data_IF_071816351282
#
_entry.id   IF_071816351282
#
_cell.length_a   1.000
_cell.length_b   1.000
_cell.length_c   1.000
_cell.angle_alpha   90.00
_cell.angle_beta   90.00
_cell.angle_gamma   90.00
#
_symmetry.space_group_name_H-M   'P 1'
#
loop_
_entity.id
_entity.type
_entity.pdbx_description
1 polymer ?
#
# COMPACT_ATOMS: atom_id res chain seq x y z
N UNK A 1 -2.35 0.07 21.26
CA UNK A 1 -2.67 1.10 20.43
C UNK A 1 -1.77 1.17 19.03
N UNK A 2 -2.29 0.86 18.32
CA UNK A 2 -1.39 1.20 16.84
C UNK A 2 -1.85 2.18 15.80
N UNK A 3 -0.91 3.44 15.56
CA UNK A 3 -0.84 4.18 14.51
C UNK A 3 -0.52 3.87 13.39
N UNK A 4 -0.99 3.18 12.19
CA UNK A 4 -0.24 2.96 10.75
C UNK A 4 0.14 4.25 10.24
N UNK A 5 1.36 4.66 9.71
CA UNK A 5 1.28 5.82 9.27
C UNK A 5 2.50 5.14 7.76
N UNK A 6 2.76 5.90 6.94
CA UNK A 6 3.54 5.52 5.75
C UNK A 6 4.66 4.98 6.14
N UNK A 7 5.56 5.35 7.16
CA UNK A 7 7.07 4.67 7.47
C UNK A 7 6.30 3.73 8.15
N UNK A 8 5.53 3.22 9.34
CA UNK A 8 5.58 1.61 9.83
C UNK A 8 4.94 0.81 8.82
N UNK A 9 3.74 1.32 7.51
CA UNK A 9 3.31 0.47 6.94
C UNK A 9 4.12 -0.28 6.00
N UNK A 10 5.29 0.96 5.21
CA UNK A 10 6.14 0.46 4.17
C UNK A 10 7.91 -0.81 4.73
N UNK A 11 7.72 -0.30 6.00
CA UNK A 11 8.50 -0.96 6.96
C UNK A 11 7.72 -2.22 7.22
N UNK A 12 7.00 -2.68 7.41
CA UNK A 12 5.98 -3.91 7.69
C UNK A 12 6.25 -4.58 5.84
N UNK A 13 5.69 -3.98 4.97
CA UNK A 13 5.88 -4.52 3.54
C UNK A 13 7.35 -5.41 3.29
N UNK A 14 8.14 -4.29 3.92
CA UNK A 14 9.52 -5.60 3.70
C UNK A 14 10.24 -5.32 2.91
N UNK A 15 10.23 -4.18 1.45
CA UNK A 15 10.79 -4.48 0.58
C UNK A 15 12.33 -4.18 0.31
N UNK A 16 12.63 -5.06 -0.99
CA UNK A 16 13.96 -5.04 -0.72
C UNK A 16 14.60 -4.01 -1.53
N UNK A 17 13.83 -3.64 -2.59
CA UNK A 17 14.12 -2.80 -3.61
C UNK A 17 13.89 -1.02 -3.00
N UNK A 18 14.92 0.40 -2.88
CA UNK A 18 14.30 1.21 -2.84
C UNK A 18 13.33 2.11 -3.21
N UNK A 19 13.32 1.29 -4.56
CA UNK A 19 12.46 2.22 -5.58
C UNK A 19 10.51 1.59 -4.95
N UNK A 20 10.62 0.04 -5.33
CA UNK A 20 9.45 -0.55 -4.49
C UNK A 20 9.10 0.22 -3.15
N UNK A 21 10.07 0.70 -1.98
CA UNK A 21 9.81 1.14 -0.93
C UNK A 21 9.29 2.23 -1.27
N UNK A 22 9.67 3.67 -2.42
CA UNK A 22 8.83 4.93 -2.52
C UNK A 22 7.81 4.87 -2.80
N UNK A 23 7.52 4.18 -4.24
CA UNK A 23 6.53 3.95 -4.47
C UNK A 23 5.20 3.46 -3.70
N UNK A 24 5.95 2.62 -2.81
CA UNK A 24 4.72 1.91 -1.54
C UNK A 24 4.28 3.44 -0.87
N UNK A 25 5.27 4.33 -0.26
CA UNK A 25 5.10 5.24 0.69
C UNK A 25 4.16 6.41 -0.32
N UNK A 26 4.53 6.38 -1.77
CA UNK A 26 3.44 7.67 -2.34
C UNK A 26 2.39 6.99 -2.46
N UNK A 27 2.35 6.13 -3.03
CA UNK A 27 0.95 5.09 -2.63
C UNK A 27 -0.07 5.20 -1.62
N UNK A 28 0.85 4.91 -0.07
CA UNK A 28 -0.11 5.50 0.97
C UNK A 28 -0.17 6.97 1.19
N UNK A 29 0.84 7.63 0.91
CA UNK A 29 0.29 9.38 1.13
C UNK A 29 -0.86 9.87 -0.17
N UNK A 30 -1.16 9.01 -0.97
CA UNK A 30 -2.39 9.30 -2.14
C UNK A 30 -3.65 8.84 -1.35
N UNK A 31 -3.38 8.25 -1.17
CA UNK A 31 -4.23 7.48 -0.17
C UNK A 31 -4.84 7.89 1.04
N UNK A 32 -4.05 8.12 1.53
CA UNK A 32 -4.33 9.36 2.94
C UNK A 32 -4.78 10.48 2.50
N UNK A 33 -4.20 11.52 1.59
CA UNK A 33 -4.80 12.55 1.02
C UNK A 33 -6.48 12.39 0.37
N UNK A 34 -6.84 11.08 -0.08
CA UNK A 34 -8.03 11.35 -0.80
C UNK A 34 -9.13 11.65 0.44
N UNK A 35 -8.88 11.20 2.00
CA UNK A 35 -9.73 11.41 3.09
C UNK A 35 -9.91 12.89 2.73
N UNK A 36 -9.16 13.81 2.72
CA UNK A 36 -9.17 15.29 3.16
C UNK A 36 -10.00 15.45 1.65
N UNK A 37 -10.12 15.45 0.43
CA UNK A 37 -10.97 15.43 -0.52
C UNK A 37 -12.25 15.10 -0.46
N UNK A 38 -12.54 13.82 -0.04
CA UNK A 38 -13.69 13.29 0.32
C UNK A 38 -14.01 14.16 1.57
N UNK A 39 -13.89 14.33 2.07
CA UNK A 39 -14.45 15.36 3.75
C UNK A 39 -14.81 17.03 2.54
N UNK A 40 -14.05 17.51 2.38
CA UNK A 40 -14.48 18.77 1.10
C UNK A 40 -15.88 18.23 -0.06
N UNK A 41 -15.52 17.06 -0.51
CA UNK A 41 -16.50 17.24 -1.29
C UNK A 41 -17.90 16.78 -0.45
N UNK A 42 -17.46 15.70 0.07
CA UNK A 42 -18.98 15.21 1.25
C UNK A 42 -19.57 16.26 2.33
N UNK A 43 -19.07 17.01 2.95
CA UNK A 43 -19.17 17.87 3.93
C UNK A 43 -19.24 19.76 3.90
N UNK A 44 -18.19 19.74 3.19
CA UNK A 44 -18.01 21.51 3.01
C UNK A 44 -18.85 21.87 1.94
N UNK A 45 -18.56 21.87 0.64
CA UNK A 45 -19.13 21.96 -0.66
C UNK A 45 -20.37 21.52 -1.16
N UNK A 46 -21.64 22.43 -1.03
CA UNK A 46 -22.85 22.16 -1.15
C UNK A 46 -23.22 22.12 -2.65
N UNK A 47 -22.45 23.02 -3.61
CA UNK A 47 -23.02 22.92 -4.53
C UNK A 47 -22.63 21.55 -6.17
N UNK A 48 -23.58 21.44 -6.19
CA UNK A 48 -23.52 19.58 -6.34
C UNK A 48 -22.43 19.33 -7.85
N UNK A 49 -22.97 19.93 -8.47
CA UNK A 49 -21.72 20.12 -10.01
C UNK A 49 -20.30 19.91 -9.45
N UNK A 50 -20.24 20.71 -8.28
CA UNK A 50 -18.56 20.63 -7.73
C UNK A 50 -18.29 20.24 -6.56
N UNK A 51 -19.57 19.67 -5.58
CA UNK A 51 -18.86 18.12 -4.93
C UNK A 51 -19.06 16.94 -5.79
N UNK A 52 -19.50 16.89 -7.06
CA UNK A 52 -19.68 15.39 -7.10
C UNK A 52 -18.43 15.56 -8.60
N UNK A 53 -17.62 16.61 -8.87
CA UNK A 53 -16.67 16.11 -9.02
C UNK A 53 -15.18 16.01 -8.33
N UNK A 54 -14.92 16.80 -7.24
CA UNK A 54 -14.26 16.73 -6.31
C UNK A 54 -14.40 15.00 -5.71
N UNK A 55 -15.21 14.49 -5.35
CA UNK A 55 -15.45 12.92 -4.92
C UNK A 55 -15.08 12.01 -6.01
N UNK A 56 -15.77 12.59 -7.45
CA UNK A 56 -15.09 11.41 -8.61
C UNK A 56 -13.50 11.98 -8.75
N UNK A 57 -12.76 13.19 -8.40
CA UNK A 57 -11.36 13.21 -8.43
C UNK A 57 -10.66 12.50 -7.34
N UNK A 58 -11.17 12.42 -6.25
CA UNK A 58 -11.00 11.58 -5.08
C UNK A 58 -10.67 10.24 -5.15
N UNK A 59 -11.73 9.65 -6.14
CA UNK A 59 -11.83 7.83 -6.66
C UNK A 59 -10.58 7.85 -7.84
N UNK A 60 -9.94 9.32 -8.63
CA UNK A 60 -8.66 8.54 -9.38
C UNK A 60 -8.15 8.66 -8.88
N UNK A 61 -7.77 9.47 -7.35
CA UNK A 61 -6.25 9.51 -6.74
C UNK A 61 -6.31 8.70 -6.11
N UNK A 62 -7.36 7.61 -5.59
CA UNK A 62 -7.35 6.27 -4.97
C UNK A 62 -6.65 5.04 -5.77
N UNK A 63 -7.25 5.25 -7.42
CA UNK A 63 -7.07 4.38 -8.04
C UNK A 63 -5.55 4.46 -8.86
N UNK A 64 -4.58 5.78 -9.01
CA UNK A 64 -3.70 6.58 -8.97
C UNK A 64 -2.54 5.82 -7.90
N UNK A 65 -3.42 5.63 -6.53
CA UNK A 65 -2.40 4.75 -5.46
C UNK A 65 -2.31 3.61 -5.97
N UNK A 66 -3.51 2.45 -5.78
CA UNK A 66 -3.45 1.69 -6.30
C UNK A 66 -2.61 0.95 -7.50
N UNK A 67 -2.38 1.63 -8.24
CA UNK A 67 -1.22 1.57 -9.57
C UNK A 67 0.31 1.62 -9.05
N UNK A 68 0.29 2.38 -8.03
CA UNK A 68 1.84 2.18 -7.39
C UNK A 68 2.06 1.46 -6.86
N UNK A 69 0.72 0.90 -5.92
CA UNK A 69 1.49 0.12 -5.39
C UNK A 69 1.51 -0.99 -5.96
N UNK A 70 0.90 -1.33 -6.94
CA UNK A 70 0.67 -2.35 -7.80
C UNK A 70 2.29 -2.75 -8.49
N UNK A 71 2.73 -1.70 -9.05
CA UNK A 71 4.18 -1.10 -9.12
C UNK A 71 5.34 -1.58 -8.47
N UNK A 72 5.00 -1.15 -6.63
CA UNK A 72 5.82 -1.73 -6.04
C UNK A 72 6.46 -2.99 -5.71
N UNK A 73 5.20 -3.70 -6.43
CA UNK A 73 4.83 -5.18 -5.75
C UNK A 73 5.81 -6.19 -7.00
N UNK A 74 5.43 -5.29 -8.53
CA UNK A 74 5.95 -5.85 -9.86
C UNK A 74 7.57 -5.67 -9.59
N UNK A 75 8.10 -4.70 -9.13
CA UNK A 75 9.65 -4.83 -9.02
C UNK A 75 10.39 -6.19 -8.13
N UNK A 76 9.04 -6.06 -6.60
CA UNK A 76 9.79 -6.75 -6.04
C UNK A 76 9.87 -8.33 -7.10
N UNK A 77 8.63 -8.58 -7.44
CA UNK A 77 8.62 -9.77 -7.97
C UNK A 77 10.31 -9.63 -9.27
N UNK A 78 10.24 -8.85 -9.81
CA UNK A 78 11.17 -8.78 -11.39
C UNK A 78 12.33 -8.86 -10.55
N UNK A 79 12.84 -8.93 -9.44
CA UNK A 79 14.33 -9.00 -8.90
C UNK A 79 13.67 -10.44 -7.74
N UNK A 80 12.60 -11.13 -7.88
CA UNK A 80 12.76 -12.66 -7.38
C UNK A 80 12.51 -12.24 -5.70
N UNK A 81 12.44 -10.94 -4.93
CA UNK A 81 12.59 -10.38 -3.70
C UNK A 81 12.01 -10.21 -2.57
N UNK A 82 10.07 -11.10 -3.28
CA UNK A 82 8.74 -10.37 -2.72
C UNK A 82 9.01 -11.40 -1.17
N UNK A 83 8.37 -10.01 -0.53
CA UNK A 83 8.45 -11.00 1.37
C UNK A 83 7.04 -11.83 1.13
N UNK A 84 7.00 -12.64 1.82
CA UNK A 84 6.26 -13.68 2.00
C UNK A 84 6.23 -14.34 3.50
N UNK A 85 4.47 -14.08 3.88
CA UNK A 85 5.10 -14.74 5.57
C UNK A 85 3.81 -15.86 5.73
N UNK A 86 3.72 -17.08 5.58
CA UNK A 86 2.59 -17.68 5.59
C UNK A 86 2.95 -18.33 6.61
N UNK A 87 1.75 -18.87 7.35
CA UNK A 87 1.35 -18.94 8.66
C UNK A 87 1.63 -21.07 8.68
N UNK A 88 2.38 -21.51 9.85
CA UNK A 88 2.57 -22.91 9.93
C UNK A 88 1.33 -23.49 10.62
N UNK A 89 1.62 -24.92 10.78
CA UNK A 89 -0.22 -25.48 11.30
C UNK A 89 0.26 -25.39 12.57
N UNK A 90 1.09 -24.81 13.28
CA UNK A 90 1.56 -24.65 14.61
C UNK A 90 1.27 -22.72 15.03
N UNK A 91 0.78 -22.15 13.83
CA UNK A 91 0.97 -20.98 14.16
C UNK A 91 1.96 -20.01 13.93
N UNK A 92 2.89 -21.10 13.88
CA UNK A 92 4.60 -19.99 13.67
C UNK A 92 4.24 -19.08 12.38
N UNK A 93 4.69 -17.76 12.15
CA UNK A 93 4.69 -16.93 11.07
C UNK A 93 6.35 -17.74 10.40
N UNK A 94 6.30 -18.06 9.05
CA UNK A 94 7.59 -18.54 8.40
C UNK A 94 7.41 -17.24 7.48
N UNK A 95 8.86 -17.20 6.44
CA UNK A 95 9.39 -16.48 5.64
C UNK A 95 10.09 -16.69 4.50
N UNK A 96 9.87 -16.38 3.50
CA UNK A 96 10.62 -16.72 2.19
C UNK A 96 10.35 -14.99 1.57
N UNK A 97 11.30 -14.83 0.54
CA UNK A 97 11.71 -14.12 -0.76
C UNK A 97 11.30 -14.36 -2.00
N UNK A 98 12.17 -15.67 -2.21
CA UNK A 98 12.40 -16.34 -3.60
C UNK A 98 10.90 -17.06 -4.06
N UNK A 99 10.70 -16.69 -5.27
CA UNK A 99 9.60 -17.76 -5.86
C UNK A 99 9.39 -19.03 -5.38
N UNK A 100 10.80 -19.99 -5.99
CA UNK A 100 11.09 -21.36 -5.93
C UNK A 100 11.71 -21.43 -4.54
N UNK A 101 10.88 -21.08 -3.33
CA UNK A 101 12.15 -22.08 -2.03
C UNK A 101 10.93 -22.52 -1.06
N UNK A 102 11.35 -22.76 -0.41
CA UNK A 102 10.23 -23.42 1.20
C UNK A 102 10.32 -21.97 1.72
N UNK A 103 9.50 -21.45 2.86
CA UNK A 103 9.23 -21.30 3.85
C UNK A 103 9.98 -21.35 4.91
N UNK A 104 10.99 -20.84 5.62
CA UNK A 104 11.81 -21.33 6.71
C UNK A 104 10.93 -20.30 7.91
N UNK A 105 11.29 -20.86 9.42
CA UNK A 105 10.81 -19.85 10.65
C UNK A 105 12.12 -18.78 10.44
N UNK A 106 11.65 -17.70 11.13
CA UNK A 106 12.52 -16.64 11.29
C UNK A 106 13.72 -17.51 12.01
N UNK A 107 15.24 -17.05 11.82
CA UNK A 107 16.12 -17.10 12.34
C UNK A 107 16.62 -16.56 13.71
#
# INVERSE_FOLDING_TARGET
RIVVDKEAAVEAAGFRNPYARAKAMAAYEIARRVADLTVEGCFMVKEWERYTQIVAAAHEMMRKAAELAKQAREIEKAQDTVLRTPHHRDGTILTKRKLIEKPKRPG
#
